data_IF_884307524213
#
_entry.id   IF_884307524213
#
_cell.length_a   1.000
_cell.length_b   1.000
_cell.length_c   1.000
_cell.angle_alpha   90.00
_cell.angle_beta   90.00
_cell.angle_gamma   90.00
#
_symmetry.space_group_name_H-M   'P 1'
#
loop_
_entity.id
_entity.type
_entity.pdbx_description
1 polymer ?
#
# COMPACT_ATOMS: atom_id res chain seq x y z
N UNK A 1 -8.61 -9.15 13.23
CA UNK A 1 -9.03 -8.07 13.39
C UNK A 1 -8.61 -7.62 15.10
N UNK A 2 -8.55 -8.73 16.11
CA UNK A 2 -7.76 -8.20 17.72
C UNK A 2 -6.79 -7.90 17.57
N UNK A 3 -5.83 -8.87 16.55
CA UNK A 3 -4.37 -8.26 16.39
C UNK A 3 -3.60 -6.86 15.91
N UNK A 4 -4.73 -6.17 15.04
CA UNK A 4 -4.38 -4.49 14.67
C UNK A 4 -4.51 -3.99 15.63
N UNK A 5 -5.64 -4.05 16.36
CA UNK A 5 -5.99 -3.37 17.85
C UNK A 5 -5.46 -2.60 18.74
N UNK A 6 -4.00 -3.85 18.85
CA UNK A 6 -2.98 -3.40 19.59
C UNK A 6 -1.70 -3.03 18.96
N UNK A 7 -1.65 -2.45 17.68
CA UNK A 7 -0.42 -1.95 17.19
C UNK A 7 -0.60 -0.60 17.40
N UNK A 8 0.68 0.14 17.73
CA UNK A 8 0.59 1.51 18.03
C UNK A 8 0.59 1.83 16.10
N UNK A 9 0.36 3.31 16.27
CA UNK A 9 -0.09 3.83 14.95
C UNK A 9 0.99 4.20 13.91
N UNK A 10 2.28 4.14 14.79
CA UNK A 10 3.68 3.89 13.86
C UNK A 10 4.03 2.83 12.92
N UNK A 11 3.75 1.92 13.72
CA UNK A 11 3.49 0.23 13.31
C UNK A 11 2.25 0.47 12.55
N UNK A 12 1.11 0.87 12.63
CA UNK A 12 0.14 0.59 11.21
C UNK A 12 0.88 1.48 10.15
N UNK A 13 1.32 2.46 10.02
CA UNK A 13 1.58 3.31 9.33
C UNK A 13 2.56 2.89 8.64
N UNK A 14 3.80 2.26 9.13
CA UNK A 14 5.26 1.50 8.72
C UNK A 14 4.47 0.39 7.76
N UNK A 15 3.54 -0.45 8.45
CA UNK A 15 3.07 -1.89 7.48
C UNK A 15 2.63 -1.52 5.79
N UNK A 16 1.58 -0.09 6.41
CA UNK A 16 0.67 0.32 5.05
C UNK A 16 1.83 1.26 4.21
N UNK A 17 3.32 1.79 4.39
CA UNK A 17 4.24 1.57 3.72
C UNK A 17 5.40 0.44 2.99
N UNK A 18 4.98 -0.13 3.78
CA UNK A 18 5.77 -1.06 3.01
C UNK A 18 5.06 -1.96 1.92
N UNK A 19 3.44 -2.53 2.17
CA UNK A 19 3.11 -2.55 1.23
C UNK A 19 2.84 -1.68 -0.12
N UNK A 20 2.86 -0.39 0.14
CA UNK A 20 2.53 0.94 -0.79
C UNK A 20 3.74 0.07 -1.80
N UNK A 21 4.55 0.05 -1.02
CA UNK A 21 6.36 0.48 -1.58
C UNK A 21 6.61 -0.92 -2.48
N UNK A 22 5.95 -2.11 -2.23
CA UNK A 22 6.40 -3.33 -3.02
C UNK A 22 5.41 -3.57 -4.08
N UNK A 23 4.06 -3.07 -4.10
CA UNK A 23 3.62 -2.19 -5.51
C UNK A 23 3.56 -1.65 -6.59
N UNK A 24 4.63 -0.45 -5.84
CA UNK A 24 5.39 0.55 -7.06
C UNK A 24 5.66 -0.21 -8.58
N UNK A 25 6.40 -1.30 -8.51
CA UNK A 25 7.21 -1.98 -9.18
C UNK A 25 5.64 -3.15 -10.41
N UNK A 26 5.01 -3.82 -9.25
CA UNK A 26 3.96 -4.65 -9.94
C UNK A 26 3.07 -3.60 -10.74
N UNK A 27 2.34 -2.83 -9.95
CA UNK A 27 1.48 -2.18 -10.89
C UNK A 27 1.45 -1.34 -12.01
N UNK A 28 3.07 -1.05 -12.24
CA UNK A 28 3.47 -0.34 -13.50
C UNK A 28 3.79 -1.57 -14.49
N UNK A 29 4.04 -2.82 -14.30
CA UNK A 29 3.91 -3.64 -15.11
C UNK A 29 2.47 -4.65 -14.95
N UNK A 30 2.24 -4.51 -13.95
CA UNK A 30 0.40 -4.78 -14.52
C UNK A 30 -0.28 -3.89 -16.01
N UNK A 31 0.33 -2.21 -15.71
CA UNK A 31 -0.68 -1.68 -17.10
C UNK A 31 0.21 -1.20 -17.96
N UNK A 32 1.50 -2.08 -18.01
CA UNK A 32 2.03 -1.80 -19.61
C UNK A 32 1.55 -3.60 -19.87
N UNK A 33 1.06 -4.71 -19.31
CA UNK A 33 0.09 -5.71 -20.09
C UNK A 33 -1.33 -5.20 -19.96
N UNK A 34 -2.02 -4.25 -19.84
CA UNK A 34 -3.17 -3.97 -20.04
C UNK A 34 -3.36 -2.74 -21.01
N UNK A 35 -2.38 -1.53 -21.36
CA UNK A 35 -2.14 -0.59 -22.10
C UNK A 35 -2.16 -1.57 -23.67
N UNK A 36 -2.10 -2.93 -23.76
CA UNK A 36 -2.01 -2.95 -24.99
C UNK A 36 -3.40 -3.57 -25.92
N UNK A 37 -4.56 -3.73 -25.14
CA UNK A 37 -5.66 -4.82 -25.61
C UNK A 37 -7.80 -4.01 -24.95
N UNK A 38 -7.73 -2.74 -24.21
CA UNK A 38 -8.89 -2.50 -24.60
C UNK A 38 -9.02 -0.99 -24.19
N UNK A 39 -9.53 -0.30 -25.23
CA UNK A 39 -10.55 0.89 -25.63
C UNK A 39 -9.87 1.89 -24.01
N UNK A 40 -8.88 2.81 -24.41
CA UNK A 40 -8.49 3.88 -23.94
C UNK A 40 -9.23 5.19 -23.73
N UNK A 41 -9.91 4.55 -22.42
CA UNK A 41 -10.60 5.65 -21.74
C UNK A 41 -10.24 5.07 -20.40
N UNK A 42 -9.00 5.42 -19.91
CA UNK A 42 -8.86 5.68 -18.47
C UNK A 42 -8.41 6.85 -18.42
N UNK A 43 -9.41 7.82 -17.99
CA UNK A 43 -8.73 9.32 -17.65
C UNK A 43 -8.25 9.64 -16.35
N UNK A 44 -7.31 9.87 -16.03
CA UNK A 44 -6.90 11.33 -15.51
C UNK A 44 -6.05 11.04 -14.06
N UNK A 45 -6.29 9.22 -13.62
CA UNK A 45 -5.44 8.70 -12.63
C UNK A 45 -4.54 7.49 -12.99
N UNK A 46 -3.14 8.56 -13.34
CA UNK A 46 -2.21 6.89 -13.25
C UNK A 46 -2.06 6.45 -11.65
N UNK A 47 -2.70 5.09 -11.67
CA UNK A 47 -2.74 4.52 -10.03
C UNK A 47 -1.13 4.01 -9.61
N UNK A 48 0.01 4.29 -10.32
CA UNK A 48 1.30 4.88 -9.71
C UNK A 48 1.80 6.10 -9.34
N UNK A 49 1.12 7.09 -9.64
CA UNK A 49 0.80 8.66 -9.24
C UNK A 49 0.44 8.46 -7.75
N UNK A 50 -0.59 8.07 -7.77
CA UNK A 50 -1.29 7.55 -6.52
C UNK A 50 -0.76 7.23 -5.63
N UNK A 51 -0.60 5.94 -5.82
CA UNK A 51 0.54 4.83 -4.99
C UNK A 51 1.98 6.14 -4.70
N UNK A 52 2.51 7.06 -5.34
CA UNK A 52 3.45 7.37 -5.07
C UNK A 52 3.05 8.45 -4.34
N UNK A 53 2.08 9.29 -4.00
CA UNK A 53 1.22 10.08 -3.42
C UNK A 53 0.72 9.69 -1.79
N UNK A 54 0.43 8.58 -2.52
CA UNK A 54 0.10 8.21 -1.00
C UNK A 54 1.22 7.46 -0.17
N UNK A 55 2.52 7.30 -0.49
CA UNK A 55 3.70 7.22 0.03
C UNK A 55 4.47 8.59 0.68
N UNK A 56 3.98 9.11 0.20
CA UNK A 56 5.25 10.73 0.22
C UNK A 56 4.30 11.12 1.57
N UNK A 57 2.29 10.90 2.02
CA UNK A 57 1.80 10.97 2.79
C UNK A 57 1.87 10.59 4.14
N UNK A 58 2.26 9.03 4.27
CA UNK A 58 2.77 7.96 4.92
C UNK A 58 3.66 8.35 5.68
N UNK A 59 5.16 9.08 4.76
CA UNK A 59 6.50 9.35 5.38
C UNK A 59 6.20 10.46 5.86
N UNK A 60 5.43 11.46 5.23
CA UNK A 60 5.15 12.87 6.46
C UNK A 60 4.53 12.35 7.43
N UNK A 61 3.60 11.82 7.58
CA UNK A 61 3.02 11.48 8.79
C UNK A 61 3.98 10.67 9.56
N UNK A 62 4.64 9.86 9.29
CA UNK A 62 5.79 9.32 10.43
C UNK A 62 6.24 10.07 11.08
N UNK A 63 7.31 10.92 10.29
CA UNK A 63 7.90 11.54 10.32
C UNK A 63 7.15 12.78 11.62
N UNK A 64 6.74 13.04 11.44
CA UNK A 64 5.45 13.91 12.13
C UNK A 64 5.35 13.21 13.41
N UNK A 65 5.27 12.04 14.09
CA UNK A 65 4.53 11.08 15.35
C UNK A 65 6.17 11.12 15.69
N UNK A 66 7.04 10.79 15.10
CA UNK A 66 8.56 9.95 15.25
C UNK A 66 9.20 11.53 15.93
N UNK A 67 8.64 12.72 15.52
CA UNK A 67 9.41 14.01 16.30
C UNK A 67 8.46 14.66 17.47
N UNK A 68 7.38 13.93 17.86
CA UNK A 68 6.61 14.36 19.28
C UNK A 68 6.74 12.42 19.76
N UNK A 69 7.55 11.79 19.70
CA UNK A 69 8.36 10.56 20.31
C UNK A 69 9.57 10.63 21.09
N UNK A 70 9.78 11.54 21.82
CA UNK A 70 10.87 10.81 22.40
C UNK A 70 11.21 9.58 22.70
N UNK A 71 11.37 8.17 21.69
CA UNK A 71 11.17 7.00 21.59
C UNK A 71 11.83 6.53 20.23
N UNK A 72 13.25 6.03 20.51
CA UNK A 72 14.18 5.39 19.28
C UNK A 72 13.30 3.86 19.27
N UNK A 73 12.82 3.47 17.92
CA UNK A 73 12.34 2.06 17.66
C UNK A 73 12.83 1.78 16.43
N UNK A 74 13.64 0.48 16.70
CA UNK A 74 14.63 -0.22 15.61
C UNK A 74 13.95 -0.01 14.35
N UNK A 75 14.71 0.56 12.91
CA UNK A 75 14.55 0.22 11.31
C UNK A 75 14.52 -1.13 11.24
N UNK A 76 13.29 -1.70 11.28
CA UNK A 76 13.23 -2.85 10.77
C UNK A 76 12.73 -3.32 9.41
N UNK A 77 13.95 -3.26 8.90
CA UNK A 77 13.97 -3.00 7.37
C UNK A 77 14.00 -4.33 6.35
N UNK A 78 12.17 -4.68 6.78
CA UNK A 78 12.13 -6.28 5.95
C UNK A 78 11.94 -5.72 4.41
N UNK A 79 12.65 -6.28 3.79
CA UNK A 79 13.06 -6.18 2.06
C UNK A 79 11.44 -7.03 1.70
N UNK A 80 10.55 -6.66 1.38
CA UNK A 80 9.50 -7.90 0.75
C UNK A 80 10.09 -8.46 -0.59
N UNK A 81 10.17 -9.37 -0.82
CA UNK A 81 10.79 -9.91 -2.24
C UNK A 81 10.09 -9.70 -2.97
N UNK A 82 10.73 -9.14 -4.01
CA UNK A 82 10.43 -9.10 -5.85
C UNK A 82 9.87 -10.29 -5.72
N UNK A 83 8.88 -9.92 -7.22
CA UNK A 83 7.78 -11.30 -7.66
C UNK A 83 8.62 -11.39 -9.00
N UNK A 84 8.95 -12.37 -9.40
CA UNK A 84 9.72 -13.10 -10.86
C UNK A 84 8.55 -13.06 -11.60
N UNK A 85 8.70 -11.96 -12.81
CA UNK A 85 7.69 -12.18 -13.65
C UNK A 85 7.97 -13.23 -15.04
N UNK A 86 8.81 -14.08 -14.22
CA UNK A 86 9.36 -14.85 -15.91
C UNK A 86 8.57 -16.01 -16.21
N UNK A 87 7.65 -16.13 -16.67
CA UNK A 87 6.93 -17.42 -17.45
C UNK A 87 5.79 -17.19 -18.38
N UNK A 88 6.82 -17.07 -19.70
CA UNK A 88 5.59 -17.55 -20.86
C UNK A 88 4.66 -18.49 -20.97
N UNK A 89 3.56 -18.62 -20.26
CA UNK A 89 2.33 -20.04 -20.88
C UNK A 89 1.00 -19.15 -19.97
N UNK A 90 0.00 -19.90 -20.78
CA UNK A 90 -1.41 -19.36 -19.97
C UNK A 90 -1.45 -19.75 -18.30
N UNK A 91 -0.65 -19.94 -17.78
CA UNK A 91 -0.06 -19.58 -16.18
C UNK A 91 -0.46 -18.06 -16.23
N UNK A 92 0.22 -17.12 -16.97
CA UNK A 92 0.11 -15.93 -17.33
C UNK A 92 -0.96 -15.42 -16.53
N UNK A 93 -1.88 -15.43 -17.47
CA UNK A 93 -3.31 -14.54 -17.25
C UNK A 93 -3.66 -14.74 -15.55
N UNK A 94 -3.54 -16.02 -15.01
CA UNK A 94 -3.96 -16.54 -13.79
C UNK A 94 -2.89 -15.98 -12.37
N UNK A 95 -1.70 -16.10 -13.06
CA UNK A 95 -0.56 -15.37 -12.16
C UNK A 95 -1.33 -13.56 -12.34
N UNK A 96 -1.67 -13.23 -13.21
CA UNK A 96 -2.06 -11.49 -13.35
C UNK A 96 -3.24 -11.10 -12.69
N UNK A 97 -4.00 -12.20 -12.94
CA UNK A 97 -5.34 -11.75 -12.05
C UNK A 97 -5.17 -12.32 -10.70
N UNK A 98 -4.47 -13.25 -10.16
CA UNK A 98 -3.81 -13.57 -8.58
C UNK A 98 -2.56 -12.36 -7.75
N UNK A 99 -2.05 -11.64 -8.96
CA UNK A 99 -1.85 -10.55 -8.51
C UNK A 99 -2.54 -9.16 -8.48
N UNK A 100 -3.45 -9.14 -9.15
CA UNK A 100 -4.48 -8.28 -9.11
C UNK A 100 -5.03 -8.71 -7.51
N UNK A 101 -5.42 -9.87 -7.84
CA UNK A 101 -6.29 -10.22 -6.36
C UNK A 101 -5.76 -9.59 -5.46
N UNK A 102 -4.41 -9.74 -5.18
CA UNK A 102 -2.95 -9.68 -3.86
C UNK A 102 -3.43 -7.89 -4.16
N UNK A 103 -3.46 -7.29 -5.11
CA UNK A 103 -3.24 -5.64 -4.68
C UNK A 103 -4.39 -5.35 -4.18
N UNK A 104 -5.52 -5.51 -4.52
CA UNK A 104 -7.21 -4.95 -4.02
C UNK A 104 -6.85 -5.67 -2.57
N UNK A 105 -6.47 -6.53 -2.15
CA UNK A 105 -6.77 -7.17 -0.91
C UNK A 105 -5.41 -6.30 0.18
N UNK A 106 -4.51 -6.04 -0.33
CA UNK A 106 -3.12 -5.16 0.45
C UNK A 106 -3.50 -3.59 0.28
N UNK A 107 -4.41 -3.20 -0.52
CA UNK A 107 -4.93 -2.05 -0.65
C UNK A 107 -5.72 -1.47 0.85
N UNK A 108 -7.13 -2.74 0.43
CA UNK A 108 -8.32 -2.92 1.55
C UNK A 108 -7.35 -2.82 3.07
N UNK A 109 -6.23 -3.55 3.07
CA UNK A 109 -5.60 -3.43 4.80
C UNK A 109 -5.16 -2.30 4.44
N UNK A 110 -4.39 -1.35 3.89
CA UNK A 110 -3.88 -0.25 3.87
C UNK A 110 -4.70 0.99 4.00
N UNK A 111 -5.78 1.12 3.06
CA UNK A 111 -7.19 2.04 3.84
C UNK A 111 -7.47 1.52 5.41
N UNK A 112 -7.45 0.37 5.70
CA UNK A 112 -8.45 0.03 6.89
C UNK A 112 -7.20 0.71 8.08
N UNK A 113 -5.96 0.32 7.66
CA UNK A 113 -4.89 0.83 8.88
C UNK A 113 -4.86 2.25 8.76
N UNK A 114 -5.01 3.22 7.67
CA UNK A 114 -4.80 4.46 7.64
C UNK A 114 -6.13 5.00 8.01
N UNK A 115 -7.19 4.87 8.09
CA UNK A 115 -8.34 5.03 8.84
C UNK A 115 -8.56 5.10 10.27
N UNK A 116 -8.11 3.61 10.51
CA UNK A 116 -7.53 3.56 12.41
C UNK A 116 -6.60 4.12 13.17
N UNK A 117 -5.57 4.92 12.36
CA UNK A 117 -4.84 5.55 12.62
C UNK A 117 -5.85 7.12 12.94
N UNK A 118 -5.74 7.53 11.96
CA UNK A 118 -7.16 8.77 11.32
C UNK A 118 -8.27 8.64 12.78
N UNK A 119 -9.22 7.81 12.85
CA UNK A 119 -10.17 7.26 14.63
C UNK A 119 -8.75 7.87 15.43
N UNK A 120 -7.70 7.55 15.89
CA UNK A 120 -7.11 7.37 17.11
C UNK A 120 -6.47 9.15 17.13
N UNK A 121 -6.38 9.52 16.22
CA UNK A 121 -5.58 10.65 16.03
C UNK A 121 -6.49 11.89 16.47
N UNK A 122 -7.54 11.87 15.51
CA UNK A 122 -8.54 13.21 14.97
C UNK A 122 -9.96 12.88 16.26
N UNK A 123 -10.08 13.27 16.88
CA UNK A 123 -11.27 13.67 17.79
C UNK A 123 -12.56 13.74 16.66
N UNK A 124 -13.60 13.19 17.03
CA UNK A 124 -14.68 13.35 15.93
C UNK A 124 -14.48 12.57 14.28
N UNK A 125 -13.28 12.11 13.91
CA UNK A 125 -13.17 11.75 12.39
C UNK A 125 -13.89 10.33 12.52
N UNK A 126 -14.44 9.89 13.56
CA UNK A 126 -14.64 8.39 12.96
C UNK A 126 -16.08 8.58 13.71
N UNK A 127 -17.17 7.80 13.41
CA UNK A 127 -18.12 8.44 13.55
C UNK A 127 -18.82 6.73 14.76
N UNK A 128 -18.31 6.51 16.22
CA UNK A 128 -19.16 5.90 17.29
C UNK A 128 -20.04 6.71 17.79
#
# INVERSE_FOLDING_TARGET
MEETQHKSNLELLRISLLLIESWLEPVRFLRSMFANNLVYDTSDSDDYHLLKDLEEGIQTLMRRLEDGSRRTGQILKQTYSKFDTNSHNHDALLKNYGLLHCFRKDMDKVETFLRMVQCRSVEGSCGF
#
